data_IF_677167517821
#
_entry.id   IF_677167517821
#
_cell.length_a   1.000
_cell.length_b   1.000
_cell.length_c   1.000
_cell.angle_alpha   90.00
_cell.angle_beta   90.00
_cell.angle_gamma   90.00
#
_symmetry.space_group_name_H-M   'P 1'
#
loop_
_entity.id
_entity.type
_entity.pdbx_description
1 polymer ?
#
# COMPACT_ATOMS: atom_id res chain seq x y z
N UNK A 1 -5.00 5.22 7.67
CA UNK A 1 -4.18 4.32 6.97
C UNK A 1 -2.77 4.86 6.86
N UNK A 2 -1.58 4.44 6.99
CA UNK A 2 -0.34 4.42 6.03
C UNK A 2 0.26 3.78 5.17
N UNK A 3 0.73 4.18 3.64
CA UNK A 3 0.91 3.94 2.75
C UNK A 3 2.37 4.23 2.17
N UNK A 4 3.37 3.40 1.18
CA UNK A 4 4.16 3.72 0.72
C UNK A 4 3.62 4.70 -0.93
N UNK A 5 2.50 5.07 -1.04
CA UNK A 5 2.18 5.62 -1.89
C UNK A 5 1.07 7.08 -1.02
N UNK A 6 1.31 8.07 -1.62
CA UNK A 6 0.18 9.15 -1.57
C UNK A 6 -1.50 8.56 -1.52
N UNK A 7 -2.14 9.06 -0.01
CA UNK A 7 -3.60 8.61 -0.30
C UNK A 7 -4.27 8.97 -1.28
N UNK A 8 -4.02 10.14 -2.34
CA UNK A 8 -5.00 10.12 -3.55
C UNK A 8 -4.96 9.52 -4.31
N UNK A 9 -3.55 8.61 -4.56
CA UNK A 9 -2.90 7.92 -5.75
C UNK A 9 -3.97 6.44 -4.83
N UNK A 10 -3.71 6.26 -3.60
CA UNK A 10 -4.32 4.84 -3.14
C UNK A 10 -5.88 5.08 -3.61
N UNK A 11 -6.51 6.06 -2.83
CA UNK A 11 -7.86 5.74 -3.83
C UNK A 11 -8.37 6.27 -5.21
N UNK A 12 -7.08 6.94 -6.28
CA UNK A 12 -7.94 7.34 -7.48
C UNK A 12 -7.18 6.16 -8.80
N UNK A 13 -6.73 4.93 -8.12
CA UNK A 13 -6.07 4.09 -8.85
C UNK A 13 -5.14 4.32 -9.67
N UNK A 14 -4.57 5.32 -9.75
CA UNK A 14 -3.73 6.14 -10.89
C UNK A 14 -2.28 6.76 -9.91
N UNK A 15 -1.13 6.49 -10.12
CA UNK A 15 -0.26 7.31 -9.52
C UNK A 15 -0.27 9.03 -10.32
N UNK A 16 -0.14 9.94 -8.95
CA UNK A 16 0.39 11.03 -9.22
C UNK A 16 2.01 11.26 -9.92
N UNK A 17 2.28 11.71 -10.43
CA UNK A 17 3.85 12.52 -10.70
C UNK A 17 4.65 12.17 -10.13
N UNK A 18 4.61 12.30 -8.73
CA UNK A 18 5.32 12.39 -7.39
C UNK A 18 5.56 10.56 -7.58
N UNK A 19 4.70 9.78 -7.19
CA UNK A 19 4.95 8.59 -7.10
C UNK A 19 5.37 7.33 -8.12
N UNK A 20 4.91 8.22 -9.21
CA UNK A 20 5.43 7.74 -10.55
C UNK A 20 6.61 8.05 -10.25
N UNK A 21 7.41 9.02 -10.62
CA UNK A 21 8.80 9.59 -10.29
C UNK A 21 10.10 8.21 -9.20
N UNK A 22 9.11 8.07 -7.94
CA UNK A 22 9.38 7.13 -6.96
C UNK A 22 9.12 5.88 -7.39
N UNK A 23 8.32 5.44 -8.60
CA UNK A 23 8.77 4.32 -9.08
C UNK A 23 9.83 3.72 -9.91
N UNK A 24 10.05 4.73 -11.05
CA UNK A 24 11.23 5.16 -11.56
C UNK A 24 12.50 5.03 -11.29
N UNK A 25 12.19 5.91 -9.84
CA UNK A 25 14.01 5.94 -9.15
C UNK A 25 13.74 4.65 -8.16
N UNK A 26 13.56 3.83 -8.30
CA UNK A 26 13.04 2.80 -7.05
C UNK A 26 12.79 2.73 -5.80
N UNK A 27 12.39 3.97 -5.30
CA UNK A 27 12.53 4.22 -4.22
C UNK A 27 11.32 3.27 -3.16
N UNK A 28 10.17 3.20 -4.92
CA UNK A 28 8.65 2.62 -4.14
C UNK A 28 8.81 1.38 -5.56
N UNK A 29 8.10 0.17 -4.90
CA UNK A 29 8.50 -1.14 -5.98
C UNK A 29 6.81 -0.65 -6.58
N UNK A 30 6.40 -1.73 -7.92
CA UNK A 30 4.88 -1.47 -8.53
C UNK A 30 4.56 -2.19 -7.63
N UNK A 31 4.52 -3.08 -6.89
CA UNK A 31 4.55 -3.89 -5.78
C UNK A 31 3.79 -3.54 -4.51
N UNK A 32 4.39 -2.41 -4.33
CA UNK A 32 4.13 -1.39 -3.02
C UNK A 32 3.08 -0.77 -3.79
N UNK A 33 3.28 0.06 -4.79
CA UNK A 33 1.78 0.78 -5.50
C UNK A 33 0.39 0.24 -5.23
N UNK A 34 0.59 -1.02 -6.29
CA UNK A 34 -0.58 -1.81 -6.00
C UNK A 34 -0.88 -2.56 -5.31
N UNK A 35 -0.28 -2.77 -4.22
CA UNK A 35 -0.65 -3.15 -2.62
C UNK A 35 -1.24 -2.56 -2.00
N UNK A 36 -0.89 -0.99 -2.35
CA UNK A 36 -1.32 0.15 -0.99
C UNK A 36 -2.82 0.50 -1.91
N UNK A 37 -3.18 0.38 -3.22
CA UNK A 37 -4.27 0.77 -3.78
C UNK A 37 -5.19 -0.38 -3.35
N UNK A 38 -4.72 -1.64 -3.21
CA UNK A 38 -5.53 -3.01 -2.86
C UNK A 38 -6.47 -2.28 -1.55
N UNK A 39 -5.31 -2.46 -0.36
CA UNK A 39 -5.54 -1.90 0.66
C UNK A 39 -6.69 -0.80 0.84
N UNK A 40 -5.95 0.42 0.06
CA UNK A 40 -7.35 1.21 0.60
C UNK A 40 -8.62 0.98 -0.48
N UNK A 41 -8.74 0.46 -1.28
CA UNK A 41 -9.84 -0.13 -1.48
C UNK A 41 -10.63 -0.94 -0.72
N UNK A 42 -9.76 -2.21 0.04
CA UNK A 42 -10.65 -2.95 1.25
C UNK A 42 -10.79 -2.67 2.10
N UNK A 43 -10.08 -1.02 2.73
CA UNK A 43 -9.87 0.36 3.67
C UNK A 43 -11.55 0.83 3.69
N UNK A 44 -11.96 0.86 2.70
CA UNK A 44 -13.65 1.45 2.23
C UNK A 44 -14.80 0.55 3.21
N UNK A 45 -15.01 -0.69 2.88
CA UNK A 45 -14.94 -1.74 3.77
C UNK A 45 -15.45 -2.43 4.83
N UNK A 46 -13.67 -1.72 5.00
CA UNK A 46 -13.36 -2.80 6.54
C UNK A 46 -12.53 -1.24 7.35
N UNK A 47 -13.24 -1.35 8.22
CA UNK A 47 -12.71 0.00 9.41
C UNK A 47 -11.05 -0.26 10.20
N UNK A 48 -11.08 -2.04 10.33
CA UNK A 48 -9.75 -2.61 10.69
C UNK A 48 -8.51 -2.04 9.47
N UNK A 49 -9.16 -2.78 8.66
CA UNK A 49 -8.00 -2.41 7.33
C UNK A 49 -7.38 -1.09 7.38
N UNK A 50 -8.45 -0.01 7.52
CA UNK A 50 -7.98 1.60 7.32
C UNK A 50 -7.10 2.17 8.58
N UNK A 51 -6.68 0.80 9.33
CA UNK A 51 -5.87 1.79 10.18
C UNK A 51 -3.97 1.36 10.29
N UNK A 52 -4.34 0.15 9.16
CA UNK A 52 -3.39 -0.53 8.96
C UNK A 52 -2.02 0.38 8.20
N UNK A 53 -1.11 0.50 8.45
CA UNK A 53 0.59 0.91 8.46
C UNK A 53 1.23 -0.47 7.56
N UNK A 54 0.67 -0.04 6.33
CA UNK A 54 1.75 -0.78 5.10
C UNK A 54 3.60 0.33 5.19
N UNK A 55 4.21 -0.80 5.10
CA UNK A 55 5.50 -0.46 4.96
C UNK A 55 6.55 -0.70 3.33
N UNK A 56 5.95 -1.96 3.11
CA UNK A 56 6.73 -2.22 1.99
C UNK A 56 5.71 -3.59 1.52
N UNK A 57 5.55 -3.61 0.21
CA UNK A 57 5.20 -5.18 -0.67
C UNK A 57 5.90 -5.25 -1.24
N UNK A 58 6.55 -7.05 -1.06
CA UNK A 58 7.41 -7.51 -2.04
C UNK A 58 6.01 -8.91 -2.83
N UNK A 59 6.47 -8.35 -3.93
CA UNK A 59 6.02 -9.88 -4.62
C UNK A 59 7.03 -11.30 -5.11
N UNK A 60 6.26 -12.50 -4.84
CA UNK A 60 7.47 -13.18 -4.59
C UNK A 60 6.48 -14.60 -5.38
N UNK A 61 6.56 -15.50 -6.39
CA UNK A 61 6.14 -16.46 -6.58
C UNK A 61 4.88 -16.02 -6.95
N UNK A 62 4.31 -15.32 -7.50
CA UNK A 62 2.95 -14.99 -7.63
C UNK A 62 1.98 -14.13 -6.17
N UNK A 63 2.80 -14.66 -5.20
CA UNK A 63 1.98 -13.76 -3.53
C UNK A 63 2.70 -12.59 -3.45
N UNK A 64 2.07 -11.79 -2.74
CA UNK A 64 2.26 -10.59 -2.31
C UNK A 64 2.43 -10.45 -0.49
N UNK A 65 3.55 -10.56 -0.50
CA UNK A 65 4.20 -10.50 1.09
C UNK A 65 4.53 -8.95 1.45
N UNK A 66 3.83 -8.62 2.31
CA UNK A 66 2.70 -7.30 2.90
C UNK A 66 3.81 -7.15 4.18
N UNK A 67 4.70 -5.81 4.72
CA UNK A 67 5.51 -5.57 5.77
C UNK A 67 4.26 -4.68 6.09
N UNK A 68 3.54 -4.97 7.60
CA UNK A 68 2.96 -3.86 8.27
C UNK A 68 3.29 -3.83 9.56
N UNK A 69 2.82 -2.79 9.95
CA UNK A 69 3.20 -2.73 11.48
C UNK A 69 3.11 -3.95 12.79
N UNK A 70 3.41 -4.14 13.26
CA UNK A 70 2.84 -5.53 14.31
C UNK A 70 1.83 -4.93 14.97
N UNK A 71 1.35 -3.96 15.45
CA UNK A 71 0.51 -3.63 16.33
C UNK A 71 -0.91 -3.35 15.54
N UNK A 72 -0.38 -3.33 13.65
CA UNK A 72 -2.23 -3.35 13.53
C UNK A 72 -3.08 -4.23 13.11
N UNK A 73 -1.85 -5.79 13.21
CA UNK A 73 -2.56 -7.00 13.26
C UNK A 73 -3.01 -7.45 14.31
N UNK A 74 -2.23 -7.11 15.87
CA UNK A 74 -2.51 -7.65 17.24
C UNK A 74 -3.69 -6.72 17.66
N UNK A 75 -4.64 -5.22 16.94
CA UNK A 75 -5.48 -4.79 17.36
C UNK A 75 -7.23 -5.42 16.28
N UNK A 76 -6.92 -6.75 16.10
CA UNK A 76 -7.34 -7.49 15.08
C UNK A 76 -8.18 -8.54 16.23
#
# INVERSE_FOLDING_TARGET
>A
MKLPICNFDAKNTVLCPKCESNVEAGIITKADADASIILAKLARSNSIIDKFSLYSCKEFNGNYVLSLAKNDIMAI
#
